data_IF_165478870908
#
_entry.id   IF_165478870908
#
_cell.length_a   1.000
_cell.length_b   1.000
_cell.length_c   1.000
_cell.angle_alpha   90.00
_cell.angle_beta   90.00
_cell.angle_gamma   90.00
#
_symmetry.space_group_name_H-M   'P 1'
#
loop_
_entity.id
_entity.type
_entity.pdbx_description
1 polymer ?
#
# COMPACT_ATOMS: atom_id res chain seq x y z
N UNK A 1 10.85 10.25 -74.73
CA UNK A 1 10.62 11.36 -74.42
C UNK A 1 10.86 10.52 -72.81
N UNK A 2 12.06 11.20 -72.06
CA UNK A 2 12.39 10.17 -70.99
C UNK A 2 11.02 10.59 -69.90
N UNK A 3 10.42 9.90 -69.13
CA UNK A 3 9.68 10.10 -67.90
C UNK A 3 10.57 10.39 -66.65
N UNK A 4 10.38 11.49 -66.03
CA UNK A 4 11.31 12.33 -65.02
C UNK A 4 9.97 11.42 -63.65
N UNK A 5 10.49 9.95 -62.95
CA UNK A 5 9.90 10.11 -61.63
C UNK A 5 10.69 10.80 -60.80
N UNK A 6 9.59 11.86 -60.26
CA UNK A 6 10.03 12.40 -58.63
C UNK A 6 9.94 11.25 -57.47
N UNK A 7 11.12 11.00 -57.03
CA UNK A 7 10.68 10.25 -55.58
C UNK A 7 10.69 11.75 -54.60
N UNK A 8 9.47 11.35 -53.95
CA UNK A 8 9.69 12.64 -52.79
C UNK A 8 9.95 11.77 -51.66
N UNK A 9 11.67 12.16 -50.95
CA UNK A 9 12.34 11.95 -49.89
C UNK A 9 10.92 11.95 -49.08
N UNK A 10 10.63 10.77 -48.53
CA UNK A 10 9.81 10.91 -47.22
C UNK A 10 10.83 11.21 -45.43
N UNK A 11 11.09 12.22 -45.67
CA UNK A 11 11.34 13.16 -43.92
C UNK A 11 10.93 11.97 -42.90
N UNK A 12 11.54 11.05 -42.33
CA UNK A 12 11.02 10.40 -41.05
C UNK A 12 11.77 11.24 -39.92
N UNK A 13 11.02 12.10 -39.63
CA UNK A 13 11.14 12.58 -38.41
C UNK A 13 11.21 11.70 -37.35
N UNK A 14 12.04 11.49 -36.94
CA UNK A 14 12.47 10.36 -35.59
C UNK A 14 11.93 11.23 -34.63
N UNK A 15 10.97 11.22 -34.09
CA UNK A 15 10.55 11.90 -32.55
C UNK A 15 11.10 11.19 -31.24
N UNK A 16 12.03 11.35 -30.82
CA UNK A 16 12.69 10.82 -29.76
C UNK A 16 11.61 11.17 -28.78
N UNK A 17 10.14 10.79 -28.22
CA UNK A 17 10.45 11.25 -26.59
C UNK A 17 10.76 11.15 -25.84
N UNK A 18 11.50 11.27 -24.79
CA UNK A 18 12.39 10.81 -23.83
C UNK A 18 11.67 11.53 -22.51
N UNK A 19 10.51 10.31 -22.53
CA UNK A 19 10.11 10.81 -21.03
C UNK A 19 11.10 10.34 -20.05
N UNK A 20 10.62 11.46 -19.10
CA UNK A 20 11.81 10.92 -17.73
C UNK A 20 11.28 9.82 -17.08
N UNK A 21 12.49 9.20 -16.39
CA UNK A 21 11.97 8.70 -15.45
C UNK A 21 10.72 8.87 -14.11
N UNK A 22 10.43 10.15 -14.18
CA UNK A 22 9.66 10.56 -13.08
C UNK A 22 8.52 10.57 -14.26
N UNK A 23 8.05 11.15 -15.14
CA UNK A 23 7.07 10.65 -16.18
C UNK A 23 6.51 9.53 -16.01
N UNK A 24 7.41 8.34 -15.99
CA UNK A 24 6.91 7.18 -16.22
C UNK A 24 6.50 6.75 -15.02
N UNK A 25 6.84 6.67 -14.21
CA UNK A 25 6.64 6.71 -12.31
C UNK A 25 5.25 7.38 -11.91
N UNK A 26 5.13 8.25 -12.99
CA UNK A 26 4.09 8.92 -12.58
C UNK A 26 2.46 8.54 -13.35
N UNK A 27 2.96 8.27 -14.31
CA UNK A 27 1.93 7.20 -15.31
C UNK A 27 1.52 6.06 -14.84
N UNK A 28 2.20 5.60 -13.86
CA UNK A 28 2.74 4.55 -13.26
C UNK A 28 1.65 4.20 -12.25
N UNK A 29 1.89 5.67 -11.46
CA UNK A 29 0.85 5.83 -9.86
C UNK A 29 -0.26 5.99 -10.79
N UNK A 30 -0.78 6.77 -11.57
CA UNK A 30 -2.16 7.26 -12.30
C UNK A 30 -2.82 6.12 -12.74
N UNK A 31 -2.09 4.66 -13.32
CA UNK A 31 -2.69 3.56 -13.63
C UNK A 31 -2.88 2.12 -12.15
N UNK A 32 -2.10 3.07 -11.29
CA UNK A 32 -2.33 2.45 -9.78
C UNK A 32 -3.33 2.99 -9.12
N UNK A 33 -3.69 4.04 -9.28
CA UNK A 33 -4.54 5.02 -8.77
C UNK A 33 -6.18 4.60 -8.82
N UNK A 34 -5.96 4.13 -10.57
CA UNK A 34 -7.75 3.75 -10.98
C UNK A 34 -7.07 2.37 -10.95
N UNK A 35 -6.19 1.43 -10.37
CA UNK A 35 -7.13 0.37 -9.96
C UNK A 35 -7.75 -0.08 -8.39
N UNK A 36 -8.82 -0.25 -8.88
CA UNK A 36 -10.01 -0.56 -7.44
C UNK A 36 -10.28 -1.91 -7.85
N UNK A 37 -10.18 -2.57 -6.84
CA UNK A 37 -10.94 -3.91 -6.65
C UNK A 37 -12.47 -3.64 -6.53
N UNK A 38 -13.05 -4.35 -7.33
CA UNK A 38 -14.35 -4.76 -7.61
C UNK A 38 -15.31 -3.27 -8.11
N UNK A 39 -13.59 -2.29 -8.35
CA UNK A 39 -14.58 -0.53 -9.12
C UNK A 39 -14.53 0.28 -7.83
N UNK A 40 -14.54 -0.88 -6.51
CA UNK A 40 -14.47 -0.02 -5.17
C UNK A 40 -13.43 0.32 -4.06
N UNK A 41 -12.43 -0.83 -4.00
CA UNK A 41 -11.68 -0.80 -2.93
C UNK A 41 -10.45 -0.72 -3.19
N UNK A 42 -9.46 0.46 -2.87
CA UNK A 42 -8.32 1.18 -3.59
C UNK A 42 -7.19 -0.09 -3.41
N UNK A 43 -6.41 -0.09 -4.33
CA UNK A 43 -5.44 -1.09 -4.67
C UNK A 43 -4.20 -0.35 -4.60
N UNK A 44 -3.52 0.86 -4.14
CA UNK A 44 -2.73 1.52 -4.72
C UNK A 44 -1.14 1.20 -4.31
N UNK A 45 -0.80 0.62 -3.21
CA UNK A 45 -0.11 -0.80 -2.96
C UNK A 45 0.66 -1.22 -3.55
N UNK A 46 -0.05 -1.30 -4.51
CA UNK A 46 0.35 -2.92 -5.69
C UNK A 46 0.97 -2.44 -6.89
N UNK A 47 1.69 -3.15 -7.07
CA UNK A 47 2.51 -3.22 -8.35
C UNK A 47 1.99 -4.46 -9.34
N UNK A 48 1.12 -4.45 -10.53
CA UNK A 48 1.56 -5.58 -10.95
C UNK A 48 2.59 -5.70 -12.61
N UNK A 49 3.52 -4.72 -12.47
CA UNK A 49 4.72 -4.40 -13.20
C UNK A 49 5.59 -4.88 -11.87
N UNK A 50 6.53 -5.78 -12.80
CA UNK A 50 7.82 -6.23 -12.25
C UNK A 50 9.13 -5.39 -12.48
N UNK A 51 9.02 -4.98 -13.07
CA UNK A 51 10.04 -3.80 -13.20
C UNK A 51 9.50 -2.21 -13.00
N UNK A 52 8.50 -2.18 -11.89
CA UNK A 52 7.89 -1.00 -12.34
C UNK A 52 9.05 0.14 -11.60
N UNK A 53 9.46 1.72 -11.78
CA UNK A 53 10.35 2.07 -11.32
C UNK A 53 9.96 2.83 -9.55
N UNK A 54 11.29 2.94 -9.15
CA UNK A 54 10.83 3.41 -7.53
C UNK A 54 10.18 4.39 -7.61
N UNK A 55 9.31 4.70 -6.30
CA UNK A 55 8.88 5.68 -5.96
C UNK A 55 9.43 6.95 -5.37
N UNK A 56 9.27 8.27 -5.92
CA UNK A 56 9.70 9.07 -5.26
C UNK A 56 9.48 9.59 -3.86
N UNK A 57 10.08 10.25 -3.06
CA UNK A 57 9.47 10.76 -1.77
C UNK A 57 8.08 11.40 -1.63
N UNK A 58 7.81 12.20 -2.79
CA UNK A 58 6.32 12.72 -2.92
C UNK A 58 5.50 11.99 -3.45
N UNK A 59 5.57 10.82 -4.29
CA UNK A 59 5.01 9.82 -4.76
C UNK A 59 4.44 8.98 -3.54
N UNK A 60 5.35 8.66 -2.72
CA UNK A 60 5.43 7.66 -1.42
C UNK A 60 4.22 8.32 -0.75
N UNK A 61 4.36 9.77 -0.42
CA UNK A 61 3.54 10.25 0.48
C UNK A 61 2.21 10.94 -0.32
N UNK A 62 2.13 10.84 -1.32
CA UNK A 62 0.86 11.10 -2.38
C UNK A 62 -0.02 10.01 -2.35
N UNK A 63 0.43 8.72 -2.09
CA UNK A 63 -0.21 7.26 -1.76
C UNK A 63 -1.03 6.77 -0.80
N UNK A 64 -0.02 7.81 0.28
CA UNK A 64 -0.26 7.51 1.69
C UNK A 64 -1.61 8.49 1.93
N UNK A 65 -1.22 9.30 1.42
CA UNK A 65 -2.68 10.16 1.87
C UNK A 65 -4.04 9.92 1.46
N UNK A 66 -3.44 9.71 0.09
CA UNK A 66 -4.80 9.45 -0.99
C UNK A 66 -5.53 8.09 -0.21
N UNK A 67 -4.84 7.00 0.15
CA UNK A 67 -5.04 6.04 0.62
C UNK A 67 -5.61 5.97 2.02
N UNK A 68 -5.21 7.23 3.01
CA UNK A 68 -5.82 7.74 4.00
C UNK A 68 -6.88 8.24 3.82
N UNK A 69 -6.99 9.13 3.23
CA UNK A 69 -8.57 9.91 2.70
C UNK A 69 -9.81 9.17 2.11
N UNK A 70 -9.55 8.13 1.29
CA UNK A 70 -10.11 6.98 0.67
C UNK A 70 -11.15 6.55 1.66
N UNK A 71 -12.40 6.59 1.22
CA UNK A 71 -13.83 6.40 1.68
C UNK A 71 -14.04 4.83 1.97
N UNK A 72 -13.01 3.56 1.48
CA UNK A 72 -12.84 2.84 2.04
C UNK A 72 -12.17 2.51 3.49
N UNK A 73 -11.15 3.07 3.50
CA UNK A 73 -10.24 3.40 4.30
C UNK A 73 -11.54 3.46 5.68
N UNK A 74 -12.45 4.60 5.64
CA UNK A 74 -13.23 5.31 6.99
C UNK A 74 -14.02 4.00 7.02
N UNK A 75 -14.12 3.26 5.94
CA UNK A 75 -15.68 2.14 6.15
C UNK A 75 -14.96 1.14 7.01
N UNK A 76 -13.75 0.66 6.82
CA UNK A 76 -13.17 -0.61 7.06
C UNK A 76 -12.96 -0.11 8.70
N UNK A 77 -12.16 0.97 9.26
CA UNK A 77 -12.21 1.99 10.48
C UNK A 77 -13.32 1.88 11.00
N UNK A 78 -14.61 1.72 10.44
CA UNK A 78 -16.33 1.75 11.14
C UNK A 78 -16.71 0.26 11.26
N UNK A 79 -16.11 -0.63 10.56
CA UNK A 79 -16.45 -2.02 9.99
C UNK A 79 -15.44 -2.52 11.77
N UNK A 80 -14.33 -2.66 11.64
CA UNK A 80 -13.53 -3.06 12.33
C UNK A 80 -13.96 -2.19 14.11
N UNK A 81 -14.50 -1.03 14.28
CA UNK A 81 -14.73 -0.49 15.41
C UNK A 81 -16.28 -0.93 15.96
N UNK A 82 -17.27 -1.05 14.43
CA UNK A 82 -18.39 -1.86 15.23
C UNK A 82 -18.09 -3.87 15.33
N UNK A 83 -17.11 -4.10 15.02
CA UNK A 83 -17.05 -5.81 15.46
C UNK A 83 -16.09 -5.79 16.83
N UNK A 84 -15.23 -4.59 17.28
CA UNK A 84 -14.65 -4.22 18.83
C UNK A 84 -15.52 -3.87 19.71
N UNK A 85 -16.96 -2.94 19.05
CA UNK A 85 -17.79 -2.38 19.94
C UNK A 85 -18.86 -3.78 20.06
N UNK A 86 -19.17 -5.09 19.40
CA UNK A 86 -19.75 -6.12 19.88
C UNK A 86 -19.26 -6.91 20.33
N UNK A 87 -17.73 -6.75 20.40
CA UNK A 87 -17.05 -7.89 20.98
C UNK A 87 -16.34 -7.80 22.29
N UNK A 88 -17.24 -6.36 22.63
CA UNK A 88 -16.48 -5.37 23.97
C UNK A 88 -15.12 -5.40 24.08
N UNK A 89 -14.55 -5.19 22.66
CA UNK A 89 -12.90 -5.11 23.07
C UNK A 89 -12.92 -3.32 23.56
N UNK A 90 -11.94 -2.90 24.00
CA UNK A 90 -11.39 -1.97 24.46
C UNK A 90 -12.43 -0.89 25.66
N UNK A 91 -12.50 -2.06 26.76
CA UNK A 91 -13.48 -2.04 27.42
C UNK A 91 -13.70 -0.44 28.32
N UNK A 92 -12.06 0.16 28.40
CA UNK A 92 -12.51 1.62 28.67
C UNK A 92 -12.69 2.56 27.81
N UNK A 93 -13.29 2.54 26.61
CA UNK A 93 -13.71 3.37 25.86
C UNK A 93 -15.46 3.64 25.97
N UNK A 94 -15.80 2.40 26.94
CA UNK A 94 -17.40 2.14 27.39
C UNK A 94 -18.01 1.44 25.73
N UNK A 95 -19.60 1.57 26.08
CA UNK A 95 -20.68 0.96 24.84
C UNK A 95 -21.04 1.98 24.46
N UNK A 96 -22.02 1.99 23.27
CA UNK A 96 -22.80 2.18 22.84
C UNK A 96 -22.20 3.62 21.92
N UNK A 97 -22.88 4.85 21.29
CA UNK A 97 -22.73 5.67 20.37
C UNK A 97 -20.81 6.66 20.51
N UNK A 98 -21.28 6.81 21.67
CA UNK A 98 -19.33 7.30 21.94
C UNK A 98 -19.04 6.26 22.36
N UNK A 99 -18.81 5.54 22.92
CA UNK A 99 -18.23 3.89 22.96
C UNK A 99 -17.57 4.11 21.70
N UNK A 100 -18.11 3.58 20.49
CA UNK A 100 -18.27 3.71 19.06
C UNK A 100 -17.79 4.51 18.57
N UNK A 101 -17.95 5.85 18.49
CA UNK A 101 -17.14 7.32 17.92
C UNK A 101 -15.58 6.62 18.16
N UNK A 102 -15.07 6.55 19.62
CA UNK A 102 -13.90 6.81 20.10
C UNK A 102 -13.12 5.23 19.60
N UNK A 103 -13.66 4.46 19.49
CA UNK A 103 -13.25 2.81 18.60
C UNK A 103 -13.11 3.53 17.31
N UNK A 104 -13.70 3.66 16.75
CA UNK A 104 -13.87 4.25 15.28
C UNK A 104 -12.77 5.82 15.17
N UNK A 105 -12.40 6.69 16.00
CA UNK A 105 -11.15 7.36 16.42
C UNK A 105 -9.59 6.74 16.25
N UNK A 106 -9.68 6.16 17.21
CA UNK A 106 -8.75 5.63 17.57
C UNK A 106 -7.72 4.35 16.33
N UNK A 107 -9.20 3.74 15.61
CA UNK A 107 -8.70 2.68 14.56
C UNK A 107 -8.64 3.52 13.25
N UNK A 108 -9.30 4.71 12.99
CA UNK A 108 -8.74 5.52 12.00
C UNK A 108 -7.71 6.68 11.97
N UNK A 109 -6.86 6.75 13.65
CA UNK A 109 -5.90 7.58 14.07
C UNK A 109 -4.82 6.49 13.38
N UNK A 110 -4.85 5.24 14.30
CA UNK A 110 -3.59 4.08 14.09
C UNK A 110 -3.75 4.05 12.28
N UNK A 111 -4.79 3.92 11.24
CA UNK A 111 -4.14 3.26 10.02
C UNK A 111 -3.61 4.94 9.17
N UNK A 112 -4.30 6.09 9.50
CA UNK A 112 -3.48 7.45 9.39
C UNK A 112 -2.20 7.12 9.85
N UNK A 113 -1.92 7.39 10.56
CA UNK A 113 -0.41 7.28 11.15
C UNK A 113 0.29 5.74 10.75
N UNK A 114 0.13 5.12 10.31
CA UNK A 114 0.62 3.78 10.13
C UNK A 114 0.96 3.79 8.34
N UNK A 115 0.02 4.42 7.65
CA UNK A 115 0.08 5.09 6.47
C UNK A 115 1.08 6.36 6.47
N UNK A 116 1.04 7.13 6.70
CA UNK A 116 2.14 7.99 6.52
C UNK A 116 3.97 7.81 7.38
N UNK A 117 3.58 6.88 8.30
CA UNK A 117 4.91 6.77 8.97
C UNK A 117 5.66 5.32 8.25
N UNK A 118 4.55 4.41 8.01
CA UNK A 118 5.29 3.19 7.33
C UNK A 118 5.14 3.32 6.15
N UNK A 119 4.28 3.66 5.06
CA UNK A 119 3.93 3.81 3.92
C UNK A 119 4.65 5.45 3.13
N UNK A 120 5.26 6.48 3.91
CA UNK A 120 5.59 7.57 3.31
C UNK A 120 7.33 8.00 3.96
N UNK A 121 6.64 8.17 5.34
CA UNK A 121 8.00 8.82 6.22
C UNK A 121 9.52 7.95 5.97
N UNK A 122 8.88 7.04 6.33
CA UNK A 122 10.04 5.58 6.81
C UNK A 122 11.13 5.18 5.21
N UNK A 123 9.46 4.54 4.24
CA UNK A 123 10.11 4.56 3.15
C UNK A 123 11.08 5.82 2.42
N UNK A 124 10.12 6.88 2.87
CA UNK A 124 10.97 7.88 1.47
C UNK A 124 12.64 7.91 2.53
N UNK A 125 12.79 8.19 3.56
CA UNK A 125 14.22 8.08 4.32
C UNK A 125 15.28 7.36 4.12
N UNK A 126 14.55 6.09 4.14
CA UNK A 126 15.63 4.47 4.25
C UNK A 126 15.17 4.34 2.77
N UNK A 127 14.75 4.67 1.93
CA UNK A 127 15.16 4.26 0.14
C UNK A 127 14.53 2.74 -0.41
N UNK A 128 13.24 2.34 0.58
CA UNK A 128 12.25 1.64 0.49
C UNK A 128 11.16 1.84 -0.42
N UNK A 129 10.51 0.58 -1.51
CA UNK A 129 9.69 0.55 -1.95
C UNK A 129 8.30 0.32 -1.62
N UNK A 130 7.21 0.87 -0.67
CA UNK A 130 5.97 0.41 0.01
C UNK A 130 5.41 -0.20 -0.81
N UNK A 131 5.01 -0.69 -1.79
CA UNK A 131 4.40 -1.32 -3.04
C UNK A 131 4.96 -3.03 -2.49
N UNK A 132 3.40 -4.02 -2.55
CA UNK A 132 3.11 -5.21 -3.25
C UNK A 132 3.55 -5.15 -4.48
N UNK A 133 5.03 -6.32 -4.79
CA UNK A 133 5.09 -6.42 -6.29
C UNK A 133 4.48 -7.95 -6.54
N UNK A 134 3.69 -7.74 -7.22
CA UNK A 134 2.95 -9.40 -7.62
C UNK A 134 3.78 -9.86 -8.60
N UNK A 135 3.84 -11.09 -7.75
CA UNK A 135 4.43 -12.28 -8.58
C UNK A 135 3.57 -12.90 -9.93
N UNK A 136 2.51 -13.55 -9.38
CA UNK A 136 1.91 -14.07 -10.28
C UNK A 136 2.27 -15.29 -11.17
N UNK A 137 3.90 -15.63 -11.17
CA UNK A 137 4.15 -16.70 -12.01
C UNK A 137 4.98 -18.06 -10.69
N UNK A 138 4.87 -18.97 -10.96
CA UNK A 138 5.39 -20.02 -10.25
C UNK A 138 4.16 -21.30 -9.62
N UNK A 139 4.72 -21.97 -8.68
CA UNK A 139 4.25 -22.86 -8.01
C UNK A 139 3.26 -22.15 -6.90
N UNK A 140 1.73 -22.64 -6.61
CA UNK A 140 0.94 -22.21 -5.56
C UNK A 140 2.01 -21.87 -3.94
N UNK A 141 3.05 -23.01 -4.18
CA UNK A 141 3.65 -23.09 -3.00
C UNK A 141 4.77 -21.57 -2.91
N UNK A 142 5.45 -21.44 -4.25
CA UNK A 142 6.55 -20.51 -4.38
C UNK A 142 5.28 -19.05 -4.33
N UNK A 143 4.27 -18.95 -4.65
CA UNK A 143 3.71 -17.79 -4.75
C UNK A 143 3.45 -17.50 -2.89
N UNK A 144 2.77 -18.26 -2.38
CA UNK A 144 2.42 -18.33 -1.00
C UNK A 144 3.58 -17.93 -0.03
N UNK A 145 4.56 -18.84 0.09
CA UNK A 145 5.46 -18.40 0.45
C UNK A 145 6.31 -16.84 0.13
N UNK A 146 6.46 -16.41 -1.00
CA UNK A 146 6.61 -14.89 -1.62
C UNK A 146 5.55 -14.20 -1.13
N UNK A 147 4.24 -13.92 -1.39
CA UNK A 147 3.23 -13.28 -0.19
C UNK A 147 3.30 -12.99 1.11
N UNK A 148 3.75 -14.28 1.97
CA UNK A 148 4.22 -14.09 2.83
C UNK A 148 5.47 -13.59 3.83
N UNK A 149 6.21 -13.91 3.03
CA UNK A 149 7.36 -13.14 3.03
C UNK A 149 7.77 -11.77 2.91
N UNK A 150 6.90 -11.50 1.69
CA UNK A 150 6.86 -9.48 1.71
C UNK A 150 5.98 -8.76 2.67
N UNK A 151 5.41 -9.34 3.89
CA UNK A 151 5.02 -8.93 4.75
C UNK A 151 6.29 -8.54 5.55
N UNK A 152 7.47 -8.75 5.79
CA UNK A 152 8.62 -8.29 6.49
C UNK A 152 9.87 -7.65 5.81
N UNK A 153 10.13 -8.61 3.95
CA UNK A 153 10.59 -8.07 2.91
C UNK A 153 10.02 -7.03 2.01
N UNK A 154 10.86 -6.12 1.62
CA UNK A 154 10.58 -5.04 0.35
C UNK A 154 11.35 -4.58 -0.77
N UNK A 155 11.13 -4.30 -1.58
CA UNK A 155 12.40 -3.70 -2.79
C UNK A 155 12.55 -2.35 -2.13
N UNK A 156 14.05 -2.28 -2.35
CA UNK A 156 14.81 -0.76 -1.78
C UNK A 156 14.39 0.42 -3.62
N UNK A 157 15.10 1.68 -3.27
CA UNK A 157 14.95 2.39 -4.28
C UNK A 157 15.87 1.97 -5.21
N UNK A 158 16.65 0.87 -5.01
CA UNK A 158 17.65 0.44 -5.60
C UNK A 158 17.29 -0.97 -6.40
N UNK A 159 16.50 -1.33 -6.38
CA UNK A 159 15.62 -2.51 -7.04
C UNK A 159 16.01 -4.11 -6.40
N UNK A 160 16.61 -3.42 -5.66
CA UNK A 160 17.58 -5.25 -4.42
C UNK A 160 16.57 -5.45 -3.30
N UNK A 161 15.98 -6.43 -3.00
CA UNK A 161 15.72 -7.40 -1.89
C UNK A 161 16.37 -7.12 -0.58
N UNK A 162 15.01 -6.28 0.03
CA UNK A 162 15.99 -6.08 1.47
C UNK A 162 14.83 -6.46 2.31
N UNK A 163 15.33 -6.47 4.02
CA UNK A 163 14.23 -6.44 5.24
C UNK A 163 13.27 -5.10 5.20
N UNK A 164 12.26 -5.18 5.49
CA UNK A 164 11.18 -4.28 5.44
C UNK A 164 11.16 -3.62 6.56
N UNK A 165 12.47 -2.93 6.67
CA UNK A 165 12.69 -1.47 7.73
C UNK A 165 11.40 -0.52 7.98
N UNK A 166 11.00 -0.37 7.10
CA UNK A 166 10.12 1.12 6.97
C UNK A 166 8.62 0.39 7.71
N UNK A 167 8.15 -0.77 7.46
CA UNK A 167 6.68 -1.19 7.74
C UNK A 167 7.19 -1.44 9.07
N UNK A 168 8.16 -2.07 9.18
CA UNK A 168 8.14 -2.62 10.56
C UNK A 168 7.72 -2.16 11.25
N UNK A 169 9.15 -0.67 11.36
CA UNK A 169 9.56 0.39 12.25
C UNK A 169 8.30 1.15 12.11
N UNK A 170 7.63 1.26 10.98
CA UNK A 170 6.31 2.06 11.08
C UNK A 170 5.21 1.83 11.95
N UNK A 171 5.32 0.80 11.67
CA UNK A 171 4.15 -0.57 12.59
C UNK A 171 4.51 0.18 14.39
N UNK A 172 5.70 -0.48 14.38
CA UNK A 172 5.96 0.00 15.59
C UNK A 172 5.87 1.50 16.44
N UNK A 173 6.55 2.21 15.66
CA UNK A 173 5.94 3.87 15.90
C UNK A 173 4.81 4.05 16.19
N UNK A 174 3.74 3.91 15.14
CA UNK A 174 2.15 3.64 15.17
C UNK A 174 1.47 3.17 16.55
N UNK A 175 2.17 1.78 16.67
CA UNK A 175 1.62 1.07 18.02
C UNK A 175 2.34 2.30 19.49
N UNK A 176 3.26 2.51 19.36
CA UNK A 176 4.13 3.41 20.26
C UNK A 176 3.21 4.70 20.71
N UNK A 177 2.69 5.22 19.42
CA UNK A 177 1.70 6.57 19.57
C UNK A 177 0.44 6.05 19.57
N UNK A 178 -0.06 4.95 19.76
CA UNK A 178 -1.34 4.80 19.81
C UNK A 178 -2.10 4.30 21.49
N UNK A 179 -0.83 4.05 21.88
CA UNK A 179 -0.80 4.31 23.67
C UNK A 179 -0.74 5.73 24.11
N UNK A 180 -0.84 6.98 23.13
CA UNK A 180 -1.38 8.04 23.69
C UNK A 180 -2.94 8.56 23.56
N UNK A 181 -3.42 7.89 22.80
CA UNK A 181 -4.99 7.66 22.73
C UNK A 181 -6.20 6.61 23.27
N UNK A 182 -5.18 5.18 23.21
CA UNK A 182 -5.80 4.07 23.98
C UNK A 182 -6.62 4.28 25.18
N UNK A 183 -7.58 3.64 25.66
CA UNK A 183 -7.98 3.92 27.24
C UNK A 183 -6.74 3.34 28.22
N UNK A 184 -6.83 3.69 29.30
CA UNK A 184 -5.65 3.16 30.48
C UNK A 184 -5.72 2.72 30.54
N UNK A 185 -6.92 1.30 30.88
CA UNK A 185 -6.71 0.09 31.12
C UNK A 185 -6.26 -0.83 29.91
N UNK A 186 -6.20 -0.28 28.67
CA UNK A 186 -5.56 -1.37 27.57
C UNK A 186 -3.78 -0.94 27.24
N UNK A 187 -3.51 0.36 28.09
CA UNK A 187 -1.98 1.50 27.57
C UNK A 187 -0.94 0.28 29.05
N UNK A 188 -0.64 -0.76 28.11
CA UNK A 188 0.17 -1.35 28.55
C UNK A 188 1.94 -1.49 28.22
N UNK A 189 2.16 -0.21 27.54
CA UNK A 189 3.16 0.38 26.79
C UNK A 189 3.50 -0.42 25.80
N UNK A 190 4.85 -1.10 26.08
CA UNK A 190 5.40 -2.56 25.41
C UNK A 190 4.43 -3.39 24.53
N UNK A 191 4.27 -4.27 25.36
CA UNK A 191 3.07 -5.25 25.11
C UNK A 191 2.25 -4.76 23.93
N UNK A 192 1.25 -3.46 24.46
CA UNK A 192 0.47 -3.38 23.07
C UNK A 192 1.29 -2.83 21.82
N UNK A 193 2.18 -2.46 22.08
CA UNK A 193 2.85 -1.45 20.63
C UNK A 193 3.25 -3.05 20.22
N UNK A 194 4.08 -3.78 20.59
CA UNK A 194 4.38 -5.20 19.97
C UNK A 194 3.41 -6.45 19.23
N UNK A 195 1.95 -6.40 20.21
CA UNK A 195 0.77 -7.20 19.87
C UNK A 195 0.50 -6.55 18.54
N UNK A 196 0.31 -4.82 18.30
CA UNK A 196 -0.30 -4.64 17.74
C UNK A 196 0.35 -4.23 16.14
N UNK A 197 1.82 -3.97 16.55
CA UNK A 197 2.78 -4.44 15.34
C UNK A 197 3.12 -5.86 14.60
N UNK A 198 2.34 -6.99 15.48
CA UNK A 198 2.45 -8.30 15.26
C UNK A 198 0.95 -8.83 14.20
N UNK A 199 0.13 -8.11 14.48
CA UNK A 199 -0.98 -8.17 14.21
C UNK A 199 -1.03 -7.33 13.04
N UNK A 200 -0.33 -6.26 12.56
CA UNK A 200 -0.34 -5.28 11.62
C UNK A 200 0.68 -6.19 10.72
N UNK A 201 2.01 -6.65 10.76
CA UNK A 201 2.98 -7.61 9.79
C UNK A 201 2.00 -8.94 9.35
N UNK A 202 1.09 -9.63 10.16
CA UNK A 202 0.29 -11.02 10.04
C UNK A 202 -0.89 -10.29 8.89
N UNK A 203 -1.32 -9.20 9.66
CA UNK A 203 -2.35 -8.38 8.42
C UNK A 203 -1.90 -8.34 7.02
N UNK A 204 -0.60 -8.03 7.11
CA UNK A 204 0.18 -7.36 5.80
C UNK A 204 0.32 -8.63 4.47
N UNK A 205 0.64 -9.92 5.31
CA UNK A 205 0.79 -11.08 5.02
C UNK A 205 -0.52 -11.86 4.56
N UNK A 206 -1.43 -11.65 5.16
CA UNK A 206 -2.69 -11.96 4.76
C UNK A 206 -3.30 -11.33 3.64
N UNK A 207 -3.30 -9.79 3.81
CA UNK A 207 -3.48 -9.00 2.69
C UNK A 207 -2.19 -9.44 1.15
N UNK A 208 -1.43 -9.42 1.46
CA UNK A 208 -0.53 -10.14 0.42
C UNK A 208 -0.72 -11.50 -0.28
N UNK A 209 -1.22 -12.03 0.79
CA UNK A 209 -2.15 -13.26 -0.04
C UNK A 209 -3.50 -13.03 -0.93
N UNK A 210 -4.08 -12.32 -0.43
CA UNK A 210 -5.26 -12.05 -0.41
C UNK A 210 -5.21 -10.93 -2.47
N UNK A 211 -4.20 -10.88 -2.46
CA UNK A 211 -3.55 -9.86 -3.73
C UNK A 211 -2.85 -10.86 -4.56
N UNK A 212 -2.03 -11.78 -4.60
CA UNK A 212 -1.70 -13.00 -4.86
C UNK A 212 -2.56 -14.00 -5.80
N UNK A 213 -3.51 -14.07 -4.95
CA UNK A 213 -4.28 -15.08 -5.33
C UNK A 213 -5.96 -14.52 -6.01
N UNK A 214 -6.42 -13.50 -5.03
CA UNK A 214 -7.60 -13.45 -5.52
C UNK A 214 -8.11 -11.56 -6.34
N UNK A 215 -7.41 -10.76 -5.98
CA UNK A 215 -7.28 -9.42 -5.84
C UNK A 215 -7.35 -9.11 -7.52
N UNK A 216 -6.05 -9.57 -8.09
CA UNK A 216 -6.22 -9.28 -9.52
C UNK A 216 -6.74 -9.84 -10.16
N UNK A 217 -8.08 -10.97 -10.08
CA UNK A 217 -8.84 -11.40 -11.10
C UNK A 217 -10.19 -10.29 -10.41
N UNK A 218 -10.44 -9.74 -9.58
CA UNK A 218 -11.33 -9.03 -9.49
C UNK A 218 -11.20 -7.45 -9.10
N UNK A 219 -9.74 -7.25 -9.86
CA UNK A 219 -9.48 -5.75 -10.71
C UNK A 219 -9.80 -5.54 -11.93
N UNK A 220 -10.23 -4.95 -12.71
CA UNK A 220 -10.79 -4.14 -13.78
C UNK A 220 -9.26 -3.56 -14.28
N UNK A 221 -8.72 -3.98 -15.26
CA UNK A 221 -7.89 -3.00 -16.07
C UNK A 221 -6.15 -3.22 -15.23
N UNK A 222 -6.45 -4.06 -14.13
CA UNK A 222 -4.95 -4.91 -14.30
C UNK A 222 -4.33 -5.53 -15.65
N UNK A 223 -3.09 -4.23 -15.91
CA UNK A 223 -2.89 -4.34 -17.20
C UNK A 223 -1.87 -5.78 -16.65
N UNK A 224 -2.02 -6.69 -17.94
CA UNK A 224 -0.64 -7.30 -18.15
C UNK A 224 0.44 -6.80 -18.54
N UNK A 225 1.13 -6.91 -18.02
CA UNK A 225 2.89 -6.47 -18.82
C UNK A 225 2.84 -7.04 -20.61
#
# INVERSE_FOLDING_TARGET
>A
MPQLSLAVAGETTEVQVRVTTYELAEEQIKVQETQRVLGVIPNFYVTYDPAALPLKPKQKFEIAWKTSVDPVTFAAAGAVSGVQQAADGFKGYGQGSQGYAKRFGANYADSFIGNMIGGAILPSTLKQDPRYFYKGTGTKRSRVLYALANAVVCKGDNGHWQPDYSGILGALAAGGISNLYYPASSRNGAGLTFENTLLGIAGSGIGNLFQEFLVRRLTPHAHNP
#
